data_IF_992673591284
#
_entry.id   IF_992673591284
#
_cell.length_a   1.000
_cell.length_b   1.000
_cell.length_c   1.000
_cell.angle_alpha   90.00
_cell.angle_beta   90.00
_cell.angle_gamma   90.00
#
_symmetry.space_group_name_H-M   'P 1'
#
loop_
_entity.id
_entity.type
_entity.pdbx_description
1 polymer ?
#
# COMPACT_ATOMS: atom_id res chain seq x y z
N UNK A 1 -19.07 4.51 1.59
CA UNK A 1 -18.58 3.37 1.58
C UNK A 1 -17.07 3.22 1.46
N UNK A 2 -16.55 2.14 2.26
CA UNK A 2 -15.70 2.27 2.27
C UNK A 2 -14.65 1.79 0.94
N UNK A 3 -13.33 1.82 1.07
CA UNK A 3 -12.65 2.23 -0.49
C UNK A 3 -11.34 1.82 0.13
N UNK A 4 -10.50 0.62 -0.88
CA UNK A 4 -9.41 0.23 -0.56
C UNK A 4 -8.47 -0.34 -1.76
N UNK A 5 -7.86 0.47 -1.50
CA UNK A 5 -5.90 0.37 -2.52
C UNK A 5 -5.23 -1.07 -2.05
N UNK A 6 -5.50 -1.94 -2.96
CA UNK A 6 -4.72 -3.37 -2.97
C UNK A 6 -3.44 -3.44 -3.70
N UNK A 7 -2.42 -3.31 -3.41
CA UNK A 7 -0.99 -3.53 -3.97
C UNK A 7 -0.32 -4.70 -3.69
N UNK A 8 0.24 -5.38 -5.13
CA UNK A 8 0.67 -6.64 -5.26
C UNK A 8 2.27 -6.62 -5.51
N UNK A 9 3.19 -7.21 -4.34
CA UNK A 9 4.33 -7.06 -4.40
C UNK A 9 5.02 -7.83 -4.29
N UNK A 10 6.60 -8.04 -4.67
CA UNK A 10 7.36 -9.17 -5.07
C UNK A 10 8.81 -8.61 -4.10
N UNK A 11 8.90 -9.04 -3.45
CA UNK A 11 10.68 -8.57 -2.39
C UNK A 11 11.45 -10.12 -2.49
N UNK A 12 12.90 -9.58 -3.08
CA UNK A 12 14.04 -10.44 -2.17
C UNK A 12 14.48 -10.30 -0.75
N UNK A 13 14.30 -9.16 -0.06
CA UNK A 13 14.15 -8.79 0.92
C UNK A 13 13.22 -8.88 2.02
N UNK A 14 12.36 -9.14 2.72
CA UNK A 14 10.91 -9.28 3.04
C UNK A 14 11.12 -8.45 4.57
N UNK A 15 12.24 -8.82 5.14
CA UNK A 15 12.43 -7.94 6.83
C UNK A 15 12.50 -6.01 5.79
N UNK A 16 13.64 -6.01 5.06
CA UNK A 16 13.47 -4.44 4.58
C UNK A 16 12.26 -4.05 3.83
N UNK A 17 12.36 -4.62 3.10
CA UNK A 17 10.72 -4.31 2.74
C UNK A 17 9.52 -4.15 3.59
N UNK A 18 9.52 -4.91 4.52
CA UNK A 18 8.15 -5.05 5.94
C UNK A 18 8.89 -3.17 6.88
N UNK A 19 9.90 -3.13 6.76
CA UNK A 19 10.64 -1.52 7.87
C UNK A 19 9.73 -0.49 6.87
N UNK A 20 10.16 -0.57 5.34
CA UNK A 20 9.74 0.52 4.45
C UNK A 20 7.80 0.78 4.39
N UNK A 21 7.73 -0.72 4.26
CA UNK A 21 6.09 -0.61 4.84
C UNK A 21 5.58 0.40 6.25
N UNK A 22 5.93 -0.25 7.38
CA UNK A 22 6.01 0.23 8.41
C UNK A 22 5.56 2.01 8.34
N UNK A 23 7.25 2.73 7.47
CA UNK A 23 7.18 4.05 7.89
C UNK A 23 6.23 4.88 6.17
N UNK A 24 5.86 4.05 5.54
CA UNK A 24 4.97 4.12 4.28
C UNK A 24 3.67 4.23 5.51
N UNK A 25 2.69 3.07 5.97
CA UNK A 25 1.90 3.35 6.58
C UNK A 25 1.83 4.84 7.71
N UNK A 26 2.94 4.82 8.44
CA UNK A 26 2.62 6.26 9.05
C UNK A 26 2.20 7.72 8.28
N UNK A 27 2.64 7.51 6.82
CA UNK A 27 2.46 8.35 6.06
C UNK A 27 1.14 8.86 5.57
N UNK A 28 0.58 7.51 4.98
CA UNK A 28 -0.72 6.62 4.33
C UNK A 28 -1.62 7.36 6.12
N UNK A 29 -1.42 7.02 7.13
CA UNK A 29 -2.49 7.34 8.48
C UNK A 29 -2.60 8.86 8.51
N UNK A 30 -1.52 9.67 8.40
CA UNK A 30 -1.12 11.06 8.80
C UNK A 30 -1.68 11.71 7.75
N UNK A 31 -1.85 11.29 6.40
CA UNK A 31 -2.79 11.80 5.68
C UNK A 31 -4.36 11.64 5.19
N UNK A 32 -4.76 10.89 6.01
CA UNK A 32 -6.20 10.39 5.84
C UNK A 32 -6.59 9.06 5.74
N UNK A 33 -5.94 7.73 5.51
CA UNK A 33 -5.86 6.89 5.56
C UNK A 33 -6.33 6.22 6.78
N UNK A 34 -7.40 5.12 6.55
CA UNK A 34 -7.88 4.68 8.23
C UNK A 34 -6.90 3.64 8.49
N UNK A 35 -6.45 2.86 7.72
CA UNK A 35 -6.13 1.65 8.17
C UNK A 35 -4.72 1.20 7.28
N UNK A 36 -3.23 0.59 7.10
CA UNK A 36 -3.12 -0.21 6.06
C UNK A 36 -2.41 -1.21 6.75
N UNK A 37 -2.45 -2.40 6.13
CA UNK A 37 -2.67 -3.90 6.30
C UNK A 37 -1.46 -4.56 5.21
N UNK A 38 -0.43 -5.14 5.79
CA UNK A 38 0.75 -6.18 5.09
C UNK A 38 0.13 -7.42 4.97
N UNK A 39 0.00 -7.93 4.16
CA UNK A 39 -0.34 -9.32 3.92
C UNK A 39 0.42 -10.60 2.62
N UNK A 40 0.55 -11.51 3.56
CA UNK A 40 1.43 -12.79 2.65
C UNK A 40 0.54 -13.41 1.79
N UNK A 41 0.27 -13.88 0.62
CA UNK A 41 -0.95 -14.40 -0.06
C UNK A 41 -0.28 -15.90 -0.11
N UNK A 42 -1.13 -16.60 0.96
CA UNK A 42 -0.47 -17.86 1.20
C UNK A 42 -1.02 -19.16 0.33
N UNK A 43 -2.12 -18.75 -0.45
CA UNK A 43 -2.68 -19.67 -1.30
C UNK A 43 -3.21 -19.20 -2.52
N UNK A 44 -2.77 -19.79 -3.93
CA UNK A 44 -3.66 -18.96 -4.89
C UNK A 44 -2.15 -19.07 -6.32
N UNK A 45 -2.93 -18.34 -7.48
CA UNK A 45 -1.49 -18.07 -8.52
C UNK A 45 -0.84 -17.24 -7.87
N UNK A 46 -0.78 -16.26 -6.66
CA UNK A 46 0.44 -15.44 -6.64
C UNK A 46 0.76 -15.91 -5.36
N UNK A 47 0.87 -17.24 -4.68
CA UNK A 47 1.29 -17.63 -3.48
C UNK A 47 2.66 -17.52 -3.05
N UNK A 48 2.97 -16.99 -1.90
CA UNK A 48 4.61 -16.00 -1.28
C UNK A 48 4.56 -14.85 -1.26
N UNK A 49 3.96 -14.06 -2.69
CA UNK A 49 4.23 -12.85 -3.06
C UNK A 49 3.16 -11.67 -1.90
N UNK A 50 3.59 -10.24 -1.82
CA UNK A 50 2.60 -9.59 -0.36
C UNK A 50 1.94 -8.73 -1.30
N UNK A 51 0.33 -8.53 -0.05
CA UNK A 51 -0.32 -7.43 -0.64
C UNK A 51 -0.74 -6.52 0.39
N UNK A 52 -0.64 -5.06 0.09
CA UNK A 52 -0.21 -3.76 0.50
C UNK A 52 -1.66 -3.18 0.29
N UNK A 53 -2.74 -3.04 1.37
CA UNK A 53 -4.42 -2.89 1.64
C UNK A 53 -4.07 -1.60 2.41
N UNK A 54 -4.62 -0.42 1.92
CA UNK A 54 -4.64 0.85 2.16
C UNK A 54 -6.40 1.20 2.30
N UNK A 55 -6.84 1.04 3.65
CA UNK A 55 -8.47 1.90 3.38
C UNK A 55 -8.59 3.34 4.00
N UNK A 56 -9.58 3.72 2.88
CA UNK A 56 -10.16 4.69 3.30
C UNK A 56 -11.80 5.25 3.22
N UNK A 57 -12.22 6.12 4.01
CA UNK A 57 -13.34 5.77 4.33
C UNK A 57 -14.13 6.11 2.85
N UNK A 58 -14.14 6.52 2.01
CA UNK A 58 -14.78 6.88 0.94
C UNK A 58 -13.66 7.41 -0.59
N UNK A 59 -14.18 7.58 -1.50
CA UNK A 59 -13.16 7.66 -2.40
C UNK A 59 -13.08 9.04 -2.33
N UNK A 60 -13.99 9.94 -1.85
CA UNK A 60 -13.31 11.42 -1.77
C UNK A 60 -12.22 11.71 -0.44
N UNK A 61 -11.92 10.65 0.55
CA UNK A 61 -11.41 10.82 0.85
C UNK A 61 -9.60 10.23 0.70
N UNK A 62 -9.81 9.00 -0.28
CA UNK A 62 -8.63 8.22 -1.01
C UNK A 62 -8.46 9.71 -1.52
N UNK A 63 -9.13 10.30 -2.62
CA UNK A 63 -8.70 11.59 -3.73
C UNK A 63 -7.86 12.41 -3.08
N UNK A 64 -8.22 12.67 -1.91
CA UNK A 64 -7.39 13.25 -1.06
C UNK A 64 -6.32 13.40 -0.12
N UNK A 65 -6.12 12.34 0.03
CA UNK A 65 -5.09 11.76 0.51
C UNK A 65 -3.94 11.16 -1.00
N UNK A 66 -4.45 10.88 -1.56
CA UNK A 66 -3.55 10.62 -3.08
C UNK A 66 -3.22 11.95 -3.54
N UNK A 67 -3.66 12.87 -3.20
CA UNK A 67 -3.29 14.17 -3.85
C UNK A 67 -1.85 14.47 -2.98
N UNK A 68 -1.70 14.20 -1.68
CA UNK A 68 -1.08 14.19 -0.52
C UNK A 68 0.08 13.63 -1.02
N UNK A 69 0.09 12.11 -0.71
CA UNK A 69 0.60 11.31 -0.29
C UNK A 69 1.80 11.04 -1.92
N UNK A 70 1.22 10.93 -3.11
CA UNK A 70 1.39 10.83 -4.45
C UNK A 70 2.77 12.40 -4.97
N UNK A 71 2.97 13.20 -4.05
CA UNK A 71 3.68 14.18 -3.99
C UNK A 71 4.85 14.52 -3.14
N UNK A 72 4.49 13.48 -1.66
CA UNK A 72 5.20 13.90 -0.94
C UNK A 72 6.88 13.01 -1.04
N UNK A 73 7.46 13.96 -0.17
CA UNK A 73 9.05 13.77 -0.59
C UNK A 73 9.18 12.62 0.05
N UNK A 74 8.86 12.13 1.23
CA UNK A 74 9.31 11.37 2.73
C UNK A 74 8.49 9.70 1.45
N UNK A 75 7.34 10.14 1.40
CA UNK A 75 7.16 9.24 0.13
C UNK A 75 8.14 8.82 -1.06
N UNK A 76 8.45 9.11 -2.07
CA UNK A 76 9.41 9.19 -2.77
C UNK A 76 10.51 8.67 -2.06
N UNK A 77 11.03 9.08 -1.22
CA UNK A 77 12.40 8.38 -0.48
C UNK A 77 12.09 6.74 -0.31
N UNK A 78 10.91 6.81 0.48
CA UNK A 78 10.92 5.58 0.89
C UNK A 78 10.41 4.17 -0.13
N UNK A 79 9.92 5.42 -1.08
CA UNK A 79 9.57 3.96 -2.75
C UNK A 79 10.96 3.95 -3.11
N UNK A 80 11.94 4.96 -2.99
CA UNK A 80 13.22 4.58 -3.90
C UNK A 80 13.94 3.30 -3.11
N UNK A 81 13.79 3.65 -1.83
CA UNK A 81 14.32 2.81 -0.62
C UNK A 81 13.89 1.32 -1.20
N UNK A 82 12.83 1.34 -1.25
CA UNK A 82 12.34 0.06 -1.74
C UNK A 82 12.79 -0.83 -2.88
N UNK A 83 12.95 0.18 -4.02
CA UNK A 83 12.81 -0.04 -5.42
C UNK A 83 14.64 -0.48 -4.91
N UNK A 84 15.39 0.47 -4.49
CA UNK A 84 17.27 -0.50 -3.94
C UNK A 84 16.84 -1.77 -3.46
N UNK A 85 16.08 -1.77 -2.66
CA UNK A 85 15.70 -3.20 -1.98
C UNK A 85 15.93 -4.57 -3.31
N UNK A 86 14.89 -4.35 -4.32
CA UNK A 86 14.80 -4.57 -5.23
C UNK A 86 13.22 -5.31 -5.73
N UNK A 87 12.11 -4.44 -4.51
CA UNK A 87 10.98 -4.60 -4.30
C UNK A 87 10.43 -4.37 -6.01
N UNK A 88 9.17 -4.56 -6.38
CA UNK A 88 8.86 -4.77 -7.32
C UNK A 88 7.02 -4.92 -7.03
N UNK A 89 6.19 -3.53 -7.26
CA UNK A 89 4.84 -3.74 -7.78
C UNK A 89 4.53 -4.71 -8.57
N UNK A 90 3.72 -5.41 -9.31
CA UNK A 90 3.14 -6.52 -9.86
C UNK A 90 1.68 -5.62 -10.37
N UNK A 91 0.79 -5.33 -9.71
CA UNK A 91 -0.18 -4.90 -9.77
C UNK A 91 -1.00 -4.22 -8.77
N UNK A 92 -2.12 -3.28 -8.89
CA UNK A 92 -3.10 -2.39 -7.91
C UNK A 92 -4.20 -2.22 -8.20
N UNK A 93 -4.80 -2.26 -7.23
CA UNK A 93 -6.75 -2.06 -7.30
C UNK A 93 -7.08 -1.49 -6.69
N UNK A 94 -8.02 -0.74 -7.01
CA UNK A 94 -8.79 0.32 -5.82
C UNK A 94 -10.28 -0.22 -5.80
N UNK A 95 -10.79 -1.07 -4.59
CA UNK A 95 -11.61 -1.85 -4.73
C UNK A 95 -12.61 -0.68 -3.95
N UNK A 96 -13.87 -0.78 -4.15
CA UNK A 96 -15.19 -0.20 -3.32
C UNK A 96 -16.19 -1.10 -2.71
N UNK A 97 -16.16 -0.70 -1.62
CA UNK A 97 -16.98 -1.51 -1.36
C UNK A 97 -18.86 -1.40 -1.61
N UNK A 98 -19.58 -2.62 -1.64
CA UNK A 98 -20.68 -2.78 -1.99
C UNK A 98 -21.50 -2.92 -0.66
N UNK A 99 -22.71 -2.15 -0.29
CA UNK A 99 -23.34 -2.62 0.60
C UNK A 99 -24.55 -3.73 0.53
N UNK A 100 -24.31 -4.53 1.45
CA UNK A 100 -25.29 -5.67 0.79
C UNK A 100 -26.17 -6.03 1.55
#
# INVERSE_FOLDING_TARGET
MPVTVVSRWTTPNVEASTQVTKQAKAIWMKNGALDLRLSQIFTGPYTGQWLVAVVFADLAAYAKTWAVVSTSADMRTLLAENAKIGAVMQERELLVGIDL
#
